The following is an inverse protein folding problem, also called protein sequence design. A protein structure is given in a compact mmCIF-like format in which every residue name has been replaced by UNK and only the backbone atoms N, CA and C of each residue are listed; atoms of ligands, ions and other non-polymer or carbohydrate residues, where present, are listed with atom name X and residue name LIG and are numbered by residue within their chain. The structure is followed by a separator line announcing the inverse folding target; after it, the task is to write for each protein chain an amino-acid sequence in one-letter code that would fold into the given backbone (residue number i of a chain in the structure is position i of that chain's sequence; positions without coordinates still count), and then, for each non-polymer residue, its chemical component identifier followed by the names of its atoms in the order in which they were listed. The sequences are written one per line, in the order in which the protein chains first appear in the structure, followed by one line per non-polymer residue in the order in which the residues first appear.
data_IF_822654093662
#
_entry.id   IF_822654093662
#
_cell.length_a   1.000
_cell.length_b   1.000
_cell.length_c   1.000
_cell.angle_alpha   90.00
_cell.angle_beta   90.00
_cell.angle_gamma   90.00
#
_symmetry.space_group_name_H-M   'P 1'
#
loop_
_entity.id
_entity.type
_entity.pdbx_description
1 polymer ?
#
# COMPACT_ATOMS: atom_id res chain seq x y z
N UNK A 1 -8.52 5.81 2.83
CA UNK A 1 -8.52 6.76 1.96
C UNK A 1 -8.78 6.34 0.50
N UNK A 2 -9.15 7.31 -0.37
CA UNK A 2 -9.75 7.60 -1.66
C UNK A 2 -8.61 8.07 -2.46
N UNK A 3 -7.85 8.02 -4.27
CA UNK A 3 -7.54 8.66 -4.78
C UNK A 3 -8.26 8.98 -5.91
N UNK A 4 -8.08 10.67 -6.31
CA UNK A 4 -8.77 10.97 -7.12
C UNK A 4 -8.52 9.97 -8.40
N UNK A 5 -6.90 9.16 -8.76
CA UNK A 5 -6.71 8.78 -9.80
C UNK A 5 -7.13 7.18 -10.08
N UNK A 6 -8.06 6.87 -9.25
CA UNK A 6 -8.43 5.42 -9.21
C UNK A 6 -10.16 5.50 -10.18
N UNK A 7 -9.93 5.55 -11.29
CA UNK A 7 -11.70 6.03 -11.57
C UNK A 7 -12.28 4.65 -11.66
N UNK A 8 -11.62 3.58 -11.42
CA UNK A 8 -12.36 2.36 -11.23
C UNK A 8 -13.23 2.26 -9.76
N UNK A 9 -12.75 2.60 -8.85
CA UNK A 9 -13.30 2.53 -7.96
C UNK A 9 -14.47 3.80 -7.47
N UNK A 10 -14.31 5.06 -8.20
CA UNK A 10 -14.80 5.78 -8.50
C UNK A 10 -16.26 5.82 -9.00
N UNK A 11 -15.91 4.82 -10.47
CA UNK A 11 -17.22 5.16 -11.16
C UNK A 11 -17.71 3.59 -10.45
N UNK A 12 -17.67 2.98 -9.75
CA UNK A 12 -18.13 2.18 -9.05
C UNK A 12 -19.21 2.52 -7.53
N UNK A 13 -17.93 3.66 -6.71
CA UNK A 13 -18.96 4.50 -5.93
C UNK A 13 -19.86 5.34 -6.26
N UNK A 14 -19.98 5.57 -7.36
CA UNK A 14 -20.89 6.65 -8.43
C UNK A 14 -22.02 5.15 -8.62
N UNK A 15 -21.67 4.33 -9.21
CA UNK A 15 -22.65 2.97 -9.43
C UNK A 15 -23.57 2.95 -8.25
N UNK A 16 -22.99 2.60 -6.83
CA UNK A 16 -23.20 2.47 -5.87
C UNK A 16 -24.39 3.35 -5.05
N UNK A 17 -24.46 4.41 -5.43
CA UNK A 17 -25.23 5.75 -5.28
C UNK A 17 -24.50 6.39 -3.93
N UNK A 18 -22.88 6.01 -3.77
CA UNK A 18 -22.45 6.67 -2.22
C UNK A 18 -21.49 7.85 -3.24
N UNK A 19 -21.26 8.42 -1.38
CA UNK A 19 -20.71 10.14 -1.91
C UNK A 19 -18.92 10.16 -1.13
N UNK A 20 -18.49 10.67 -1.78
CA UNK A 20 -17.06 10.58 -1.37
C UNK A 20 -17.00 12.26 -0.68
N UNK A 21 -16.31 11.73 0.59
CA UNK A 21 -15.64 13.57 0.89
C UNK A 21 -14.25 13.59 0.64
N UNK A 22 -13.87 14.86 -0.49
CA UNK A 22 -12.96 15.03 -0.49
C UNK A 22 -12.52 16.23 0.64
N UNK A 23 -10.90 15.73 1.07
CA UNK A 23 -10.23 16.49 2.26
C UNK A 23 -8.78 16.87 2.21
N UNK A 24 -9.00 18.08 2.44
CA UNK A 24 -7.51 18.65 2.33
C UNK A 24 -6.45 17.84 2.96
N UNK A 25 -5.14 17.28 2.83
CA UNK A 25 -4.33 16.54 3.84
C UNK A 25 -3.01 16.87 3.80
N UNK A 26 -2.39 16.89 5.04
CA UNK A 26 -1.12 17.29 4.98
C UNK A 26 -0.09 15.97 4.85
N UNK A 27 1.21 15.75 3.95
CA UNK A 27 2.06 15.08 3.91
C UNK A 27 3.63 15.53 4.63
N UNK A 28 4.15 14.42 5.51
CA UNK A 28 5.81 14.96 5.60
C UNK A 28 6.76 13.84 5.67
N UNK A 29 7.45 13.90 5.95
CA UNK A 29 8.72 13.07 5.94
C UNK A 29 9.28 13.23 7.34
N UNK A 30 9.34 12.66 8.14
CA UNK A 30 10.36 12.51 9.29
C UNK A 30 11.54 12.41 9.44
N UNK A 31 12.54 13.12 9.66
CA UNK A 31 14.02 12.93 9.77
C UNK A 31 14.91 13.38 11.00
N UNK A 32 15.74 13.45 11.26
CA UNK A 32 16.13 13.86 12.74
C UNK A 32 15.73 14.83 13.48
N UNK A 33 14.63 14.00 14.03
CA UNK A 33 13.61 14.94 15.07
C UNK A 33 12.93 15.88 14.57
N UNK A 34 12.61 15.86 12.55
CA UNK A 34 11.93 17.45 12.39
C UNK A 34 11.02 16.59 11.52
N UNK A 35 9.16 17.02 11.39
CA UNK A 35 8.96 16.67 10.07
C UNK A 35 9.23 17.98 9.14
N UNK A 36 9.83 17.07 7.95
CA UNK A 36 9.31 18.15 6.46
C UNK A 36 8.23 17.96 5.89
N UNK A 37 7.26 19.35 5.56
CA UNK A 37 6.26 18.83 4.44
C UNK A 37 6.92 18.46 3.27
N UNK A 38 5.62 17.49 2.51
CA UNK A 38 6.37 17.14 1.38
C UNK A 38 5.25 17.36 0.01
N UNK A 39 4.07 18.28 0.31
CA UNK A 39 3.26 18.80 -0.44
C UNK A 39 3.38 19.23 -1.70
N UNK A 40 4.55 19.86 -2.33
CA UNK A 40 4.36 20.06 -3.38
C UNK A 40 5.91 20.69 -3.76
N UNK A 41 6.17 21.79 -5.09
CA UNK A 41 7.88 21.78 -5.29
C UNK A 41 8.28 22.91 -4.06
N UNK A 42 7.74 23.93 -3.91
CA UNK A 42 8.42 24.53 -2.94
C UNK A 42 8.91 23.71 -1.62
N UNK A 43 8.12 22.89 -1.02
CA UNK A 43 8.34 21.49 0.14
C UNK A 43 9.67 21.22 -0.62
N UNK A 44 9.82 20.19 -1.74
CA UNK A 44 11.40 19.46 -2.10
C UNK A 44 12.42 20.62 -2.27
N UNK A 45 12.06 21.77 -2.48
CA UNK A 45 13.17 23.13 -2.52
C UNK A 45 13.58 23.31 -1.00
N UNK A 46 12.79 23.14 -0.28
CA UNK A 46 13.13 23.40 1.57
C UNK A 46 13.40 22.15 1.96
N UNK A 47 13.60 20.98 1.75
CA UNK A 47 13.39 19.52 1.98
C UNK A 47 15.18 19.52 2.42
N UNK A 48 15.72 20.16 3.72
CA UNK A 48 17.11 20.03 4.04
C UNK A 48 17.26 18.25 4.35
N UNK A 49 16.95 17.08 4.24
CA UNK A 49 17.57 15.87 4.75
C UNK A 49 18.62 15.50 2.83
N UNK A 50 17.80 16.53 1.60
CA UNK A 50 18.55 16.48 0.66
C UNK A 50 19.63 17.84 0.85
N UNK A 51 20.75 17.92 0.18
CA UNK A 51 21.60 18.80 -0.60
C UNK A 51 20.53 19.56 -1.94
N UNK A 52 20.89 20.78 -1.97
CA UNK A 52 20.00 21.77 -2.97
C UNK A 52 20.36 21.42 -4.65
N UNK A 53 21.35 20.92 -4.58
CA UNK A 53 21.80 20.31 -6.01
C UNK A 53 21.06 18.88 -6.10
N UNK A 54 20.62 18.17 -5.04
CA UNK A 54 19.89 16.64 -5.47
C UNK A 54 18.68 17.05 -5.03
N UNK A 55 18.23 18.31 -4.35
CA UNK A 55 16.41 18.72 -4.74
C UNK A 55 16.00 18.57 -6.23
N UNK A 56 17.09 19.20 -6.84
CA UNK A 56 16.78 20.12 -8.36
C UNK A 56 17.02 19.12 -9.29
N UNK A 57 17.62 18.11 -8.90
CA UNK A 57 17.87 16.78 -10.13
C UNK A 57 16.52 15.83 -9.16
N UNK A 58 16.07 15.67 -8.11
CA UNK A 58 14.65 15.37 -7.87
C UNK A 58 14.00 15.87 -8.53
N UNK A 59 13.37 17.04 -8.64
CA UNK A 59 12.22 17.44 -9.28
C UNK A 59 12.49 18.07 -10.47
N UNK A 60 13.60 17.88 -11.33
CA UNK A 60 13.89 17.51 -13.03
C UNK A 60 13.47 16.12 -12.85
N UNK A 61 13.52 14.81 -12.31
CA UNK A 61 13.07 13.71 -12.42
C UNK A 61 12.06 13.80 -12.52
N UNK A 62 11.63 14.49 -11.35
CA UNK A 62 9.74 14.08 -11.29
C UNK A 62 9.07 14.83 -12.16
N UNK A 63 9.30 15.60 -12.58
CA UNK A 63 8.76 16.57 -13.74
C UNK A 63 8.39 15.68 -15.21
N UNK A 64 10.10 15.24 -15.51
CA UNK A 64 9.95 14.32 -16.81
C UNK A 64 8.70 13.19 -16.91
N UNK A 65 8.70 12.36 -15.63
CA UNK A 65 8.20 11.58 -15.11
C UNK A 65 7.04 11.75 -15.64
N UNK A 66 5.92 13.13 -14.87
CA UNK A 66 4.81 13.06 -15.05
C UNK A 66 4.19 13.66 -16.59
N UNK A 67 5.29 13.88 -17.40
CA UNK A 67 4.60 14.03 -19.09
C UNK A 67 4.95 12.82 -19.74
N UNK A 68 5.59 11.67 -18.98
CA UNK A 68 5.82 10.23 -19.83
C UNK A 68 4.73 9.60 -20.21
N UNK A 69 4.91 9.69 -21.12
CA UNK A 69 3.38 8.87 -22.20
C UNK A 69 3.74 7.25 -21.43
N UNK A 70 4.48 6.57 -21.81
CA UNK A 70 4.90 5.15 -21.59
C UNK A 70 6.16 5.37 -21.03
N UNK A 71 5.86 4.28 -19.92
CA UNK A 71 6.97 3.61 -18.70
C UNK A 71 7.14 1.81 -19.34
N UNK A 72 7.06 1.33 -19.90
CA UNK A 72 7.24 0.27 -20.61
C UNK A 72 8.62 -0.13 -20.46
N UNK A 73 9.60 1.11 -20.98
CA UNK A 73 11.34 1.25 -20.85
C UNK A 73 11.44 1.15 -19.24
N UNK A 74 10.55 1.53 -18.50
CA UNK A 74 11.32 1.46 -17.50
C UNK A 74 10.96 -0.19 -16.66
N UNK A 75 10.27 -0.77 -17.07
CA UNK A 75 9.92 -2.38 -16.46
C UNK A 75 11.13 -3.10 -16.54
N UNK A 76 12.10 -2.83 -17.54
CA UNK A 76 13.47 -3.89 -17.72
C UNK A 76 14.54 -3.12 -16.73
N UNK A 77 14.31 -2.25 -16.20
CA UNK A 77 15.33 -1.40 -15.61
C UNK A 77 14.78 -1.06 -13.80
N UNK A 78 15.87 -2.00 -12.77
CA UNK A 78 15.72 -1.35 -11.62
C UNK A 78 15.99 -0.20 -10.95
N UNK A 79 15.12 0.39 -10.02
CA UNK A 79 14.95 1.10 -9.27
C UNK A 79 16.30 2.23 -9.64
N UNK A 80 17.59 1.34 -8.69
CA UNK A 80 18.37 1.53 -8.47
C UNK A 80 19.24 2.41 -9.66
N UNK A 81 18.94 1.41 -10.71
CA UNK A 81 20.52 1.84 -12.17
C UNK A 81 19.42 3.07 -12.66
N UNK A 82 18.19 3.25 -12.64
CA UNK A 82 17.44 4.07 -13.08
C UNK A 82 17.60 5.41 -12.53
N UNK A 83 17.77 5.53 -10.91
CA UNK A 83 18.24 6.69 -9.97
C UNK A 83 19.42 6.86 -10.20
N UNK A 84 20.40 6.48 -10.16
CA UNK A 84 21.74 6.43 -10.18
C UNK A 84 22.36 7.22 -11.48
N UNK A 85 21.79 6.59 -12.90
CA UNK A 85 21.59 7.29 -14.14
C UNK A 85 21.23 8.93 -14.19
N UNK A 86 20.11 8.81 -13.75
CA UNK A 86 19.11 10.20 -13.82
C UNK A 86 19.70 11.54 -12.52
N UNK A 87 19.84 10.67 -11.60
CA UNK A 87 19.74 11.86 -10.35
C UNK A 87 20.92 11.60 -9.65
N UNK A 88 21.35 11.10 -9.36
CA UNK A 88 22.75 9.99 -9.10
C UNK A 88 23.04 9.55 -7.71
N UNK A 89 23.79 8.57 -7.25
CA UNK A 89 23.92 7.75 -6.28
C UNK A 89 23.58 8.28 -5.43
N UNK A 90 23.63 9.11 -4.65
CA UNK A 90 23.14 9.65 -3.05
C UNK A 90 21.89 9.77 -3.08
N UNK A 91 21.14 10.61 -4.53
CA UNK A 91 19.78 10.69 -4.01
C UNK A 91 19.07 9.21 -3.98
N UNK A 92 19.56 7.96 -4.65
CA UNK A 92 19.19 6.66 -4.70
C UNK A 92 19.41 6.19 -2.96
N UNK A 93 20.78 6.39 -2.57
CA UNK A 93 21.03 6.04 -1.19
C UNK A 93 20.46 6.68 -0.08
N UNK A 94 20.35 8.14 -0.38
CA UNK A 94 19.79 8.74 0.46
C UNK A 94 18.23 8.75 0.99
N UNK A 95 17.81 8.81 -0.23
CA UNK A 95 16.33 9.21 -0.14
C UNK A 95 15.07 8.26 -0.86
N UNK A 96 15.76 7.49 -2.18
CA UNK A 96 15.07 6.39 -2.50
C UNK A 96 14.94 5.25 -1.73
N UNK A 97 16.02 4.27 -1.85
CA UNK A 97 16.29 3.40 -0.88
C UNK A 97 15.67 3.31 -0.03
N UNK A 98 16.13 4.31 1.21
CA UNK A 98 15.26 3.69 2.32
C UNK A 98 13.93 3.56 2.39
N UNK A 99 13.37 4.23 1.66
CA UNK A 99 11.95 4.49 1.19
C UNK A 99 11.15 3.25 0.59
N UNK A 100 11.80 2.81 -0.53
CA UNK A 100 11.49 1.47 -0.80
C UNK A 100 12.06 0.17 -0.62
N UNK A 101 13.43 -0.27 0.15
CA UNK A 101 13.69 -1.05 1.10
C UNK A 101 12.74 -1.21 1.83
N UNK A 102 12.15 -0.31 3.05
CA UNK A 102 11.26 -0.35 3.79
C UNK A 102 9.96 -0.69 3.26
N UNK A 103 9.21 -0.98 2.22
CA UNK A 103 8.13 -1.55 1.12
C UNK A 103 8.43 -3.12 1.07
N UNK A 104 9.80 -3.15 0.16
CA UNK A 104 10.24 -4.23 -0.28
C UNK A 104 11.23 -5.06 0.40
N UNK A 105 12.18 -4.76 1.51
CA UNK A 105 13.65 -5.21 2.19
C UNK A 105 14.54 -5.31 1.06
N UNK A 106 14.12 -4.74 -0.02
CA UNK A 106 15.61 -4.51 -1.00
C UNK A 106 14.63 -3.81 -2.26
N UNK A 107 15.29 -2.83 -2.95
CA UNK A 107 15.11 -1.61 -3.65
C UNK A 107 15.91 -2.49 -5.16
N UNK A 108 17.45 -2.80 -4.86
CA UNK A 108 17.60 -3.17 -6.53
C UNK A 108 17.21 -3.92 -7.20
N UNK A 109 15.96 -4.92 -6.77
CA UNK A 109 15.32 -5.57 -8.00
C UNK A 109 14.29 -5.25 -7.66
N UNK A 110 13.58 -4.06 -7.36
CA UNK A 110 12.38 -3.73 -7.97
C UNK A 110 12.41 -2.62 -9.13
N UNK A 111 11.24 -2.90 -10.05
CA UNK A 111 11.22 -2.27 -11.34
C UNK A 111 10.96 -0.74 -10.86
N UNK A 112 11.70 0.11 -12.09
CA UNK A 112 11.56 1.46 -11.90
C UNK A 112 10.38 1.97 -12.67
N UNK A 113 9.59 0.93 -13.41
CA UNK A 113 8.21 1.64 -13.64
C UNK A 113 7.15 1.70 -12.39
N UNK A 114 7.57 0.85 -11.35
CA UNK A 114 6.69 0.77 -10.08
C UNK A 114 6.92 2.15 -9.75
N UNK A 115 8.05 2.51 -9.09
CA UNK A 115 8.57 4.24 -9.10
C UNK A 115 8.01 5.33 -9.08
N UNK A 116 8.10 4.91 -10.85
CA UNK A 116 7.78 5.89 -11.50
C UNK A 116 5.77 6.31 -12.06
N UNK A 117 5.30 5.11 -11.67
CA UNK A 117 3.81 4.98 -11.88
C UNK A 117 3.36 5.53 -10.20
N UNK A 118 4.27 4.91 -9.21
CA UNK A 118 3.63 5.40 -7.94
C UNK A 118 3.77 7.21 -7.85
N UNK A 119 4.73 7.52 -8.45
CA UNK A 119 4.84 9.24 -8.08
C UNK A 119 4.25 9.57 -9.20
N UNK A 120 3.72 9.21 -10.45
CA UNK A 120 2.77 9.54 -11.30
C UNK A 120 0.99 9.99 -11.00
N UNK A 121 0.78 8.64 -10.13
CA UNK A 121 -0.66 8.78 -9.56
C UNK A 121 -0.71 9.58 -8.00
N UNK A 122 0.45 9.11 -7.42
CA UNK A 122 0.34 9.88 -5.82
C UNK A 122 0.90 11.43 -6.17
N UNK A 123 1.47 11.87 -7.19
CA UNK A 123 1.66 13.35 -7.39
C UNK A 123 0.40 14.10 -7.56
N UNK A 124 -0.18 13.63 -8.39
CA UNK A 124 -2.21 14.28 -8.51
C UNK A 124 -2.91 14.21 -6.91
N UNK A 125 -2.39 13.38 -6.12
CA UNK A 125 -2.76 13.70 -4.38
C UNK A 125 -2.05 14.46 -3.56
N UNK A 126 -0.73 14.31 -4.38
CA UNK A 126 0.19 15.91 -3.90
C UNK A 126 -0.60 17.48 -3.51
N UNK A 127 -1.56 17.33 -4.67
CA UNK A 127 -2.70 18.14 -4.36
C UNK A 127 -2.74 18.40 -3.33
N UNK A 128 -2.87 17.58 -2.49
CA UNK A 128 -3.36 17.57 -1.07
C UNK A 128 -4.69 17.21 -1.14
N UNK A 129 -5.36 16.68 -1.47
CA UNK A 129 -6.72 16.28 -1.43
C UNK A 129 -6.95 14.76 -1.37
N UNK A 130 -7.82 14.05 -0.48
CA UNK A 130 -8.03 12.85 0.03
C UNK A 130 -9.02 12.45 -0.23
N UNK A 131 -10.26 11.23 -0.77
CA UNK A 131 -11.29 10.67 -0.44
C UNK A 131 -11.10 10.16 0.89
N UNK A 132 -12.54 10.92 1.69
CA UNK A 132 -13.03 9.73 2.44
C UNK A 132 -14.32 9.59 2.49
N UNK A 133 -14.33 7.95 2.82
CA UNK A 133 -16.05 7.67 3.50
C UNK A 133 -15.58 6.60 4.19
N UNK A 134 -16.61 5.60 4.59
CA UNK A 134 -16.81 4.51 5.52
C UNK A 134 -16.70 3.44 4.13
N UNK A 135 -15.74 2.99 4.03
CA UNK A 135 -15.68 1.77 2.78
C UNK A 135 -16.00 0.64 3.37
N UNK A 136 -16.56 0.35 4.27
CA UNK A 136 -17.79 -0.37 4.68
C UNK A 136 -18.62 -0.52 4.11
N UNK A 137 -19.56 0.79 3.81
CA UNK A 137 -20.72 0.91 2.69
C UNK A 137 -20.00 0.47 1.41
N UNK A 138 -19.51 0.22 0.86
CA UNK A 138 -19.15 -0.09 -0.18
C UNK A 138 -19.33 -1.65 -0.31
N UNK A 139 -18.75 -2.28 0.32
CA UNK A 139 -18.72 -3.89 0.56
C UNK A 139 -20.11 -3.64 1.03
N UNK A 140 -20.79 -3.38 1.76
CA UNK A 140 -22.50 -3.76 2.54
C UNK A 140 -23.21 -3.39 0.89
N UNK A 141 -23.31 -2.83 0.82
CA UNK A 141 -24.26 -2.02 -0.84
C UNK A 141 -23.79 -3.10 -1.95
N UNK A 142 -22.57 -3.10 -1.99
CA UNK A 142 -21.99 -4.46 -3.46
C UNK A 142 -22.94 -5.96 -2.83
N UNK A 143 -22.93 -6.43 -1.80
CA UNK A 143 -23.42 -7.59 -1.14
C UNK A 143 -25.16 -7.28 -1.22
N UNK A 144 -25.44 -6.33 -0.36
CA UNK A 144 -27.07 -6.57 -1.21
C UNK A 144 -27.28 -6.09 -2.56
N UNK A 145 -26.46 -5.84 -3.74
CA UNK A 145 -26.95 -5.78 -4.92
C UNK A 145 -26.39 -7.23 -5.55
N UNK A 146 -25.50 -7.76 -4.95
CA UNK A 146 -25.24 -9.12 -5.09
C UNK A 146 -26.38 -10.12 -5.38
N UNK A 147 -27.26 -10.04 -3.60
CA UNK A 147 -28.20 -10.74 -3.45
C UNK A 147 -29.87 -10.51 -3.83
N UNK A 148 -29.63 -9.22 -4.22
CA UNK A 148 -30.98 -8.97 -5.16
C UNK A 148 -31.14 -8.82 -6.36
N UNK A 149 -30.00 -9.50 -7.12
CA UNK A 149 -29.79 -9.81 -8.35
C UNK A 149 -29.39 -11.25 -8.55
N UNK A 150 -30.33 -12.16 -7.54
CA UNK A 150 -29.95 -13.59 -7.14
C UNK A 150 -28.35 -14.21 -7.37
N UNK A 151 -27.52 -13.43 -7.18
CA UNK A 151 -26.30 -13.89 -6.36
C UNK A 151 -26.30 -14.43 -5.04
N UNK A 152 -25.12 -15.54 -4.32
CA UNK A 152 -25.40 -16.24 -3.60
C UNK A 152 -23.74 -15.94 -2.89
N UNK A 153 -24.16 -15.10 -1.63
CA UNK A 153 -23.00 -15.13 -1.28
C UNK A 153 -22.49 -16.21 0.51
N UNK A 154 -21.25 -17.31 0.35
CA UNK A 154 -21.56 -18.19 1.20
C UNK A 154 -20.27 -17.66 2.60
N UNK A 155 -20.59 -17.59 3.41
CA UNK A 155 -19.66 -17.02 4.47
C UNK A 155 -19.75 -18.51 5.75
N UNK A 156 -18.33 -18.15 5.79
CA UNK A 156 -17.48 -19.52 6.70
C UNK A 156 -17.38 -20.71 6.25
N UNK A 157 -17.34 -20.20 4.54
CA UNK A 157 -17.18 -21.71 3.96
C UNK A 157 -15.76 -21.57 3.31
N UNK A 158 -14.61 -22.07 4.29
CA UNK A 158 -13.54 -22.10 3.56
C UNK A 158 -12.99 -22.93 2.78
N UNK A 159 -12.35 -22.82 1.76
CA UNK A 159 -12.19 -23.95 0.58
C UNK A 159 -10.91 -24.58 0.57
N UNK A 160 -10.76 -25.57 1.30
CA UNK A 160 -9.92 -26.82 1.48
C UNK A 160 -8.98 -27.41 0.94
N UNK A 161 -10.24 -27.47 -0.61
CA UNK A 161 -9.54 -28.28 -1.81
C UNK A 161 -10.12 -27.62 -3.16
N UNK A 162 -9.58 -27.51 -4.28
CA UNK A 162 -10.04 -27.58 -5.64
C UNK A 162 -9.34 -28.27 -6.47
N UNK A 163 -10.50 -28.88 -6.97
CA UNK A 163 -10.21 -29.69 -8.48
C UNK A 163 -10.59 -29.78 -9.26
N UNK A 164 -9.73 -29.78 -10.49
CA UNK A 164 -10.33 -30.16 -12.01
C UNK A 164 -10.38 -31.32 -12.26
N UNK A 165 -12.13 -31.61 -12.68
CA UNK A 165 -12.23 -33.01 -13.14
C UNK A 165 -12.95 -32.60 -14.54
N UNK A 166 -12.17 -32.76 -16.13
CA UNK A 166 -13.29 -32.81 -16.54
C UNK A 166 -13.16 -31.02 -17.58
N UNK A 167 -14.26 -30.89 -17.58
CA UNK A 167 -14.27 -29.42 -17.94
C UNK A 167 -15.38 -28.78 -16.67
N UNK A 168 -14.97 -29.11 -15.17
CA UNK A 168 -15.63 -28.58 -14.07
C UNK A 168 -14.34 -28.18 -13.40
N UNK A 169 -14.43 -26.97 -12.14
CA UNK A 169 -14.06 -27.14 -10.73
C UNK A 169 -14.64 -27.88 -9.95
N UNK A 170 -14.22 -28.70 -8.98
CA UNK A 170 -14.80 -29.03 -7.51
C UNK A 170 -14.13 -28.44 -7.08
N UNK A 171 -14.78 -27.85 -5.60
CA UNK A 171 -14.60 -26.61 -4.79
C UNK A 171 -14.84 -27.45 -3.61
N UNK A 172 -14.35 -27.94 -2.45
CA UNK A 172 -14.41 -28.93 -1.56
C UNK A 172 -14.43 -27.79 0.20
N UNK A 173 -15.53 -27.82 0.62
CA UNK A 173 -15.56 -27.14 2.04
C UNK A 173 -15.77 -27.89 3.19
N UNK A 174 -15.66 -27.57 4.19
CA UNK A 174 -15.98 -28.26 5.50
C UNK A 174 -17.29 -29.25 5.67
N UNK A 175 -18.09 -28.91 4.48
CA UNK A 175 -19.53 -29.71 5.05
C UNK A 175 -20.06 -30.05 3.40
N UNK A 176 -19.31 -28.51 2.50
CA UNK A 176 -19.94 -29.01 1.15
C UNK A 176 -19.04 -29.00 0.04
N UNK A 177 -19.46 -30.56 -0.89
CA UNK A 177 -18.46 -30.18 -2.58
C UNK A 177 -19.69 -29.13 -3.27
N UNK A 178 -18.85 -28.47 -3.73
CA UNK A 178 -19.27 -27.30 -4.76
C UNK A 178 -18.89 -27.81 -6.15
N UNK A 179 -19.78 -27.45 -7.75
CA UNK A 179 -18.83 -27.41 -8.98
C UNK A 179 -19.30 -26.53 -10.06
N UNK A 180 -18.56 -26.08 -10.73
CA UNK A 180 -18.36 -25.09 -11.43
C UNK A 180 -17.71 -25.02 -12.61
N UNK A 181 -17.79 -24.18 -13.61
CA UNK A 181 -17.51 -24.45 -14.78
C UNK A 181 -16.53 -23.32 -15.07
N UNK A 182 -16.53 -22.11 -14.35
CA UNK A 182 -15.47 -21.07 -14.64
C UNK A 182 -14.87 -21.07 -13.02
N UNK A 183 -14.04 -20.53 -12.38
CA UNK A 183 -13.10 -20.50 -11.42
C UNK A 183 -12.18 -18.84 -11.26
N UNK A 184 -12.68 -17.91 -10.84
CA UNK A 184 -11.95 -16.57 -10.45
C UNK A 184 -11.90 -16.16 -8.57
N UNK A 185 -10.68 -16.84 -8.91
CA UNK A 185 -9.98 -16.76 -7.56
C UNK A 185 -9.12 -15.87 -7.23
N UNK A 186 -9.31 -14.78 -6.14
CA UNK A 186 -8.37 -13.86 -5.38
C UNK A 186 -7.63 -14.31 -4.23
N UNK A 187 -7.75 -15.43 -4.14
CA UNK A 187 -6.66 -16.48 -3.17
C UNK A 187 -5.81 -16.13 -3.25
N UNK A 188 -4.52 -15.65 -2.29
CA UNK A 188 -2.99 -15.49 -2.88
C UNK A 188 -2.49 -16.51 -3.31
N UNK A 189 -1.68 -16.00 -4.29
CA UNK A 189 -1.67 -17.52 -5.58
C UNK A 189 -0.26 -18.32 -4.58
N UNK A 190 0.29 -18.41 -3.82
CA UNK A 190 1.08 -19.27 -2.46
C UNK A 190 0.41 -19.89 -1.98
N UNK A 191 -1.25 -19.24 -1.68
CA UNK A 191 -1.93 -19.91 -0.62
C UNK A 191 -3.13 -21.39 -1.86
N UNK A 192 -3.01 -20.72 -2.99
CA UNK A 192 -3.86 -21.18 -4.00
C UNK A 192 -3.68 -22.42 -4.64
N UNK A 193 -1.83 -22.44 -4.26
CA UNK A 193 -0.98 -23.67 -5.54
C UNK A 193 -1.34 -24.79 -4.23
N UNK A 194 -1.42 -24.54 -2.89
CA UNK A 194 -1.57 -25.74 -1.66
C UNK A 194 -3.21 -26.05 -1.80
N UNK A 195 -3.82 -25.55 -1.89
CA UNK A 195 -5.40 -25.92 -1.89
C UNK A 195 -5.52 -26.90 -2.94
N UNK A 196 -5.26 -26.31 -4.87
CA UNK A 196 -5.74 -26.68 -5.73
C UNK A 196 -5.02 -27.67 -6.59
N UNK A 197 -4.91 -28.94 -6.04
CA UNK A 197 -4.27 -30.36 -5.76
C UNK A 197 -3.68 -30.46 -7.72
N UNK A 198 -5.08 -29.89 -8.47
CA UNK A 198 -5.03 -30.54 -9.88
C UNK A 198 -4.18 -29.38 -11.08
N UNK A 199 -4.27 -28.66 -10.19
CA UNK A 199 -3.35 -27.21 -10.71
C UNK A 199 -2.17 -27.73 -12.01
N UNK A 200 -1.71 -27.65 -13.13
CA UNK A 200 -1.07 -27.70 -14.58
C UNK A 200 0.35 -27.22 -13.45
N UNK A 201 1.85 -27.98 -13.56
CA UNK A 201 2.58 -27.69 -12.75
C UNK A 201 3.57 -26.88 -13.39
N UNK A 202 3.69 -26.27 -14.16
CA UNK A 202 4.04 -24.90 -14.90
C UNK A 202 3.14 -23.31 -14.54
N UNK A 203 1.90 -23.48 -14.32
CA UNK A 203 1.35 -22.79 -13.43
C UNK A 203 1.73 -22.52 -11.99
N UNK A 204 1.97 -23.66 -11.38
CA UNK A 204 1.80 -23.96 -9.96
C UNK A 204 3.42 -23.45 -9.60
N UNK A 205 4.41 -23.69 -10.23
CA UNK A 205 5.58 -23.05 -10.30
C UNK A 205 5.71 -21.67 -10.40
N UNK A 206 5.18 -20.87 -11.81
CA UNK A 206 4.90 -19.55 -11.93
C UNK A 206 4.37 -18.99 -10.63
N UNK A 207 3.16 -19.11 -10.12
CA UNK A 207 2.49 -18.76 -9.11
C UNK A 207 3.43 -18.83 -7.66
N UNK A 208 3.93 -20.36 -7.86
CA UNK A 208 4.72 -20.28 -6.16
C UNK A 208 6.02 -19.51 -6.14
N UNK A 209 6.14 -19.34 -7.21
CA UNK A 209 8.04 -18.22 -6.89
C UNK A 209 7.23 -16.70 -6.37
N UNK A 210 5.92 -16.38 -6.27
CA UNK A 210 5.77 -14.95 -5.60
C UNK A 210 5.62 -14.91 -4.51
N UNK A 211 6.80 -13.70 -4.12
CA UNK A 211 7.20 -13.59 -2.58
C UNK A 211 6.40 -12.28 -2.01
N UNK A 212 5.60 -12.44 -0.75
CA UNK A 212 5.07 -12.00 0.17
C UNK A 212 5.53 -10.99 1.01
N UNK A 213 5.50 -10.03 1.43
CA UNK A 213 5.92 -9.09 2.51
C UNK A 213 4.69 -9.48 4.05
N UNK A 214 5.08 -9.60 5.14
CA UNK A 214 4.39 -9.12 6.40
C UNK A 214 3.77 -7.66 6.00
N UNK A 215 2.85 -7.48 6.75
CA UNK A 215 2.87 -5.79 7.35
C UNK A 215 1.89 -5.99 8.64
N UNK A 216 3.17 -5.50 9.30
CA UNK A 216 2.18 -4.92 10.72
C UNK A 216 1.65 -3.69 10.89
N UNK A 217 0.70 -3.56 11.18
CA UNK A 217 -0.07 -2.03 11.14
C UNK A 217 -0.94 -2.15 12.70
N UNK A 218 -0.12 -0.98 13.52
CA UNK A 218 -0.16 -0.80 14.72
C UNK A 218 -1.52 0.36 15.13
N UNK A 219 -2.98 0.18 15.30
CA UNK A 219 -3.76 1.60 15.60
C UNK A 219 -3.68 1.63 16.74
N UNK A 220 -3.47 3.48 17.35
CA UNK A 220 -3.65 3.72 18.64
C UNK A 220 -4.72 5.03 18.36
N UNK A 221 -5.07 4.69 19.81
CA UNK A 221 -7.03 5.89 19.91
C UNK A 221 -6.28 6.48 21.12
N UNK A 222 -5.62 8.03 20.78
CA UNK A 222 -4.96 8.89 21.94
C UNK A 222 -6.23 10.18 22.40
N UNK A 223 -5.36 10.58 23.39
CA UNK A 223 -6.91 11.83 23.61
C UNK A 223 -6.61 13.24 22.60
N UNK A 224 -5.33 13.00 22.06
CA UNK A 224 -5.29 14.55 21.37
C UNK A 224 -4.07 13.37 20.04
N UNK A 225 -4.13 14.43 19.22
CA UNK A 225 -3.78 13.85 17.38
C UNK A 225 -2.19 14.10 17.86
N UNK A 226 -1.41 13.13 17.33
CA UNK A 226 0.09 13.27 17.31
C UNK A 226 0.76 14.38 16.22
N UNK A 227 0.10 14.67 15.27
CA UNK A 227 0.26 16.03 14.25
C UNK A 227 -0.70 16.39 13.18
N UNK A 228 -0.58 17.32 12.27
CA UNK A 228 -1.59 17.84 11.81
C UNK A 228 -0.99 17.26 9.93
N UNK A 229 -0.59 16.55 10.41
CA UNK A 229 -0.16 15.72 9.60
C UNK A 229 -0.91 14.22 9.03
N UNK A 230 -1.54 14.20 7.91
CA UNK A 230 -2.50 12.65 7.38
C UNK A 230 -1.78 11.62 7.15
N UNK A 231 -0.25 11.97 6.84
CA UNK A 231 0.69 11.06 6.15
C UNK A 231 2.33 11.26 6.56
N UNK A 232 2.67 10.89 7.31
CA UNK A 232 4.33 11.07 7.55
C UNK A 232 5.00 9.47 7.12
N UNK A 233 5.98 9.29 6.46
CA UNK A 233 7.55 8.93 6.14
C UNK A 233 8.03 9.08 7.07
N UNK A 234 8.58 7.84 7.19
CA UNK A 234 9.74 7.73 8.56
C UNK A 234 11.04 7.99 7.73
N UNK A 235 12.32 8.72 7.75
CA UNK A 235 13.65 8.26 7.33
C UNK A 235 13.92 8.08 7.87
N UNK A 236 14.29 7.75 9.61
CA UNK A 236 15.17 7.72 10.71
C UNK A 236 14.97 5.81 10.77
N UNK A 237 15.75 5.34 10.61
CA UNK A 237 15.82 4.15 10.16
C UNK A 237 16.09 3.32 11.16
N UNK A 238 16.03 4.01 12.80
CA UNK A 238 16.29 3.44 13.90
C UNK A 238 14.69 3.45 14.30
N UNK A 239 13.66 3.68 13.65
CA UNK A 239 12.19 3.34 14.05
C UNK A 239 11.70 2.22 13.41
N UNK A 240 10.77 1.50 13.92
CA UNK A 240 10.35 0.18 13.79
C UNK A 240 9.18 0.47 13.05
N UNK A 241 8.75 1.30 12.15
CA UNK A 241 7.89 2.00 11.48
C UNK A 241 8.59 2.59 10.44
N UNK A 242 7.98 2.25 9.04
CA UNK A 242 7.98 3.41 7.93
C UNK A 242 7.34 4.36 7.36
N UNK A 243 6.03 4.06 8.25
CA UNK A 243 4.86 5.41 8.10
C UNK A 243 4.00 5.29 8.94
N UNK A 244 3.48 6.69 9.27
CA UNK A 244 2.37 6.57 10.23
C UNK A 244 1.30 7.57 9.86
N UNK A 245 0.28 7.65 10.18
CA UNK A 245 -1.04 8.24 9.32
C UNK A 245 -1.78 8.55 10.71
N UNK A 246 -2.23 9.75 10.86
CA UNK A 246 -3.14 10.58 11.75
C UNK A 246 -4.36 10.35 10.94
N UNK A 247 -5.44 8.90 11.07
CA UNK A 247 -6.67 9.33 10.57
C UNK A 247 -7.80 10.17 10.48
N UNK A 248 -7.86 10.53 12.08
CA UNK A 248 -8.63 11.73 12.67
C UNK A 248 -8.06 13.43 11.80
N UNK A 249 -6.84 13.56 10.89
CA UNK A 249 -6.79 14.42 10.06
C UNK A 249 -7.52 14.09 8.67
N UNK A 250 -7.77 13.50 8.17
CA UNK A 250 -8.77 12.78 7.29
C UNK A 250 -10.57 12.61 7.75
N UNK A 251 -10.65 11.83 9.10
CA UNK A 251 -11.99 11.52 9.39
C UNK A 251 -12.06 12.60 10.84
N UNK A 252 -13.15 13.05 10.35
CA UNK A 252 -13.17 14.55 11.46
C UNK A 252 -13.97 14.01 12.63
N UNK A 253 -14.56 13.09 12.18
CA UNK A 253 -15.86 12.85 13.40
C UNK A 253 -14.94 11.91 14.39
N UNK A 254 -14.11 11.85 14.41
CA UNK A 254 -13.02 11.12 15.45
C UNK A 254 -12.57 11.73 16.55
N UNK A 255 -12.95 11.85 17.71
CA UNK A 255 -12.44 12.33 18.67
C UNK A 255 -11.37 12.34 18.88
N UNK A 256 -9.94 13.13 19.35
CA UNK A 256 -8.95 12.91 19.31
C UNK A 256 -8.02 12.59 18.34
N UNK A 257 -7.13 11.38 18.59
CA UNK A 257 -6.22 10.91 17.80
C UNK A 257 -6.72 9.47 17.28
N UNK A 258 -6.37 9.23 16.07
CA UNK A 258 -6.08 7.80 15.95
C UNK A 258 -5.06 7.81 14.68
N UNK A 259 -3.99 6.94 15.17
CA UNK A 259 -2.79 6.64 14.51
C UNK A 259 -2.57 5.39 14.26
N UNK A 260 -2.24 5.49 13.02
CA UNK A 260 -1.84 3.81 12.31
C UNK A 260 -0.29 3.91 12.03
N UNK A 261 0.63 3.04 12.87
CA UNK A 261 1.95 3.08 12.37
C UNK A 261 1.90 1.64 11.54
N UNK A 262 2.89 1.42 10.49
CA UNK A 262 2.51 0.61 9.11
C UNK A 262 4.50 0.06 9.46
N UNK A 263 4.67 -1.02 9.26
CA UNK A 263 5.71 -1.82 8.83
C UNK A 263 6.05 -3.19 7.68
N UNK A 264 6.71 -2.90 7.23
CA UNK A 264 6.51 -4.36 6.45
C UNK A 264 7.95 -5.46 6.66
N UNK A 265 7.52 -6.63 6.56
CA UNK A 265 8.87 -7.50 7.03
C UNK A 265 8.73 -8.25 6.20
N UNK A 266 9.88 -9.47 6.65
CA UNK A 266 9.85 -10.42 6.08
C UNK A 266 9.59 -11.48 6.98
N UNK A 267 8.59 -12.82 7.03
CA UNK A 267 8.53 -13.78 8.18
C UNK A 267 9.86 -14.11 9.40
N UNK A 268 10.57 -14.17 8.66
CA UNK A 268 12.29 -14.08 9.05
C UNK A 268 12.46 -12.94 10.17
N UNK A 269 12.09 -11.88 10.22
CA UNK A 269 12.28 -10.85 11.10
C UNK A 269 12.01 -11.61 12.21
N UNK A 270 13.12 -10.36 13.42
CA UNK A 270 12.22 -10.49 15.01
C UNK A 270 11.38 -9.92 15.15
N UNK A 271 10.93 -8.93 14.58
CA UNK A 271 9.62 -8.37 14.78
C UNK A 271 8.37 -9.21 14.56
N UNK A 272 8.37 -9.97 13.39
CA UNK A 272 7.16 -10.68 12.85
C UNK A 272 7.08 -12.14 14.38
N UNK A 273 8.09 -12.16 15.05
CA UNK A 273 7.98 -13.13 15.86
C UNK A 273 7.84 -12.76 17.24
N UNK A 274 7.14 -11.63 17.62
CA UNK A 274 6.75 -10.88 18.48
C UNK A 274 5.41 -11.25 18.90
N UNK A 275 5.12 -11.60 20.16
CA UNK A 275 3.50 -10.88 20.60
C UNK A 275 3.30 -9.80 20.18
N UNK A 276 1.99 -9.49 19.88
CA UNK A 276 0.92 -8.12 19.50
C UNK A 276 1.45 -7.36 20.22
N UNK A 277 1.79 -7.63 22.09
CA UNK A 277 1.93 -6.71 23.02
C UNK A 277 3.22 -6.05 22.52
N UNK A 278 4.26 -6.89 22.71
CA UNK A 278 5.55 -6.20 22.56
C UNK A 278 5.58 -5.99 21.07
N UNK A 279 5.14 -5.77 20.09
CA UNK A 279 5.06 -4.99 18.96
C UNK A 279 4.36 -3.68 18.93
N UNK A 280 3.23 -3.74 19.67
CA UNK A 280 2.23 -2.73 20.37
C UNK A 280 2.88 -1.44 21.68
N UNK A 281 3.42 -2.22 22.13
CA UNK A 281 4.63 -1.53 23.42
C UNK A 281 5.37 -0.90 22.50
N UNK A 282 6.78 -1.56 22.02
CA UNK A 282 8.01 -0.62 20.95
C UNK A 282 7.10 -0.07 20.11
N UNK A 283 6.29 -0.08 19.55
CA UNK A 283 5.86 1.51 18.70
C UNK A 283 5.53 2.26 19.17
N UNK A 284 4.38 2.15 20.29
CA UNK A 284 4.49 3.47 21.49
C UNK A 284 5.34 4.33 21.61
N UNK A 285 6.27 3.76 21.91
CA UNK A 285 7.32 4.65 22.33
C UNK A 285 8.50 5.59 21.50
N UNK A 286 8.13 5.05 19.63
CA UNK A 286 8.24 6.35 19.13
C UNK A 286 7.12 7.17 18.94
N UNK A 287 6.31 7.05 18.98
CA UNK A 287 4.95 8.06 18.29
C UNK A 287 5.13 9.17 19.27
N UNK A 288 5.47 9.29 20.78
CA UNK A 288 5.37 10.60 20.94
C UNK A 288 6.69 11.53 20.47
N UNK A 289 7.60 10.94 19.65
CA UNK A 289 8.77 11.12 18.99
C UNK A 289 8.50 12.25 18.15
N UNK A 290 7.28 11.84 17.75
CA UNK A 290 6.78 12.54 15.71
C UNK A 290 6.06 13.31 16.02
#
# INVERSE_FOLDING_TARGET
HILHSDIHLLNLIDELGLSIEWRKIKVGFYYQGRIYPFNGVFDLIKFKPLPFGDRLKLGLLFLSIRNKKNLEDLEKISIQKWIERESGTRIYEKFINPLISAYFGSSSEISAAYLANRWRTESKSIAGLLGYMDISEITTRLEKYILDNGGTISRKSNIQEINKADENFILKTNDKEQRTKYLVSTIPPPILTKIFKTMPLDLKDELSRISYMGCICVSYWMNKKTSEYYWINILDKDYPFVACFEHSNLNPCIRGGLVYAVCYLNESDILWKKSDEEIVNHFAAYLPKI
#
